data_IF_159335616756
#
_entry.id   IF_159335616756
#
_cell.length_a   1.000
_cell.length_b   1.000
_cell.length_c   1.000
_cell.angle_alpha   90.00
_cell.angle_beta   90.00
_cell.angle_gamma   90.00
#
_symmetry.space_group_name_H-M   'P 1'
#
loop_
_entity.id
_entity.type
_entity.pdbx_description
1 polymer ?
#
# COMPACT_ATOMS: atom_id res chain seq x y z
N UNK A 1 5.80 4.46 14.89
CA UNK A 1 6.11 4.49 13.92
C UNK A 1 4.72 4.90 13.13
N UNK A 2 4.55 5.99 12.55
CA UNK A 2 3.94 6.45 11.26
C UNK A 2 5.03 6.62 10.02
N UNK A 3 3.63 6.56 9.01
CA UNK A 3 3.92 6.12 7.25
C UNK A 3 3.24 7.43 6.73
N UNK A 4 4.08 8.53 5.85
CA UNK A 4 3.49 9.75 5.47
C UNK A 4 3.42 9.51 4.35
N UNK A 5 4.03 8.22 3.60
CA UNK A 5 4.14 8.44 1.95
C UNK A 5 3.81 7.12 2.20
N UNK A 6 3.46 6.60 0.83
CA UNK A 6 3.43 5.45 0.36
C UNK A 6 3.65 5.14 -1.27
N UNK A 7 4.89 4.94 -1.82
CA UNK A 7 5.10 4.62 -3.04
C UNK A 7 5.41 3.35 -3.56
N UNK A 8 4.82 2.59 -4.70
CA UNK A 8 4.69 1.31 -4.76
C UNK A 8 5.23 1.15 -6.09
N UNK A 9 6.17 0.54 -6.43
CA UNK A 9 6.58 0.76 -8.12
C UNK A 9 6.75 -1.28 -8.48
N UNK A 10 6.25 -1.60 -9.79
CA UNK A 10 6.29 -2.61 -10.12
C UNK A 10 5.66 -3.84 -9.41
N UNK A 11 4.87 -3.92 -8.35
CA UNK A 11 4.51 -4.97 -7.31
C UNK A 11 3.24 -5.24 -7.36
N UNK A 12 3.47 -6.78 -7.40
CA UNK A 12 1.78 -7.20 -8.29
C UNK A 12 0.89 -6.60 -9.17
N UNK A 13 0.21 -6.38 -8.66
CA UNK A 13 -0.89 -5.97 -10.14
C UNK A 13 -0.70 -4.08 -9.85
N UNK A 14 0.17 -3.54 -9.19
CA UNK A 14 0.48 -1.81 -9.37
C UNK A 14 1.87 -1.46 -9.96
N UNK A 15 1.43 -1.29 -10.83
CA UNK A 15 2.76 -0.66 -12.33
C UNK A 15 3.17 0.80 -11.42
N UNK A 16 2.87 1.69 -10.97
CA UNK A 16 3.56 2.84 -10.25
C UNK A 16 2.00 3.07 -9.29
N UNK A 17 2.54 3.43 -7.81
CA UNK A 17 1.01 4.17 -7.08
C UNK A 17 1.86 4.88 -6.41
N UNK A 18 1.38 6.08 -5.80
CA UNK A 18 2.40 6.77 -4.77
C UNK A 18 0.53 7.52 -3.84
N UNK A 19 0.35 7.76 -2.33
CA UNK A 19 -0.66 8.19 -1.98
C UNK A 19 0.20 8.66 -0.40
N UNK A 20 -0.37 10.03 -0.63
CA UNK A 20 0.05 10.61 0.89
C UNK A 20 -1.11 10.13 2.00
N UNK A 21 -0.52 9.80 3.11
CA UNK A 21 -1.41 9.18 4.21
C UNK A 21 -1.63 10.36 5.35
N UNK A 22 -2.89 10.08 5.69
CA UNK A 22 -3.07 10.86 7.50
C UNK A 22 -2.71 10.63 8.13
N UNK A 23 -2.35 11.00 8.97
CA UNK A 23 -1.74 10.18 10.29
C UNK A 23 -2.47 9.83 11.24
N UNK A 24 -3.91 9.96 11.02
CA UNK A 24 -4.89 9.09 11.86
C UNK A 24 -5.93 8.12 11.13
N UNK A 25 -6.56 8.36 9.94
CA UNK A 25 -6.63 7.28 9.32
C UNK A 25 -7.08 7.49 7.99
N UNK A 26 -6.84 6.63 7.17
CA UNK A 26 -6.82 6.12 5.75
C UNK A 26 -7.57 4.99 5.70
N UNK A 27 -8.43 5.21 4.26
CA UNK A 27 -9.36 4.17 4.60
C UNK A 27 -9.51 3.88 2.73
N UNK A 28 -9.20 2.69 2.12
CA UNK A 28 -9.10 2.54 0.94
C UNK A 28 -9.97 1.72 0.69
N UNK A 29 -10.54 2.03 -1.03
CA UNK A 29 -11.60 1.45 -1.27
C UNK A 29 -12.07 1.33 -2.92
N UNK A 30 -12.65 0.27 -2.94
CA UNK A 30 -12.67 -0.44 -4.58
C UNK A 30 -13.47 -1.88 -4.34
N UNK A 31 -13.44 -2.27 -5.95
CA UNK A 31 -13.66 -4.10 -6.15
C UNK A 31 -12.97 -5.00 -5.30
N UNK A 32 -13.56 -5.73 -5.69
CA UNK A 32 -12.35 -6.94 -5.51
C UNK A 32 -11.73 -7.15 -6.51
N UNK A 33 -9.95 -7.51 -6.36
CA UNK A 33 -9.20 -7.97 -7.45
C UNK A 33 -8.49 -6.21 -7.66
N UNK A 34 -8.66 -5.40 -7.23
CA UNK A 34 -8.63 -3.86 -7.14
C UNK A 34 -6.79 -3.45 -7.07
N UNK A 35 -6.49 -4.48 -6.20
CA UNK A 35 -4.88 -4.40 -5.61
C UNK A 35 -4.92 -3.96 -3.51
N UNK A 36 -6.49 -3.88 -3.07
CA UNK A 36 -6.47 -3.11 -1.59
C UNK A 36 -5.76 -4.54 -1.12
N UNK A 37 -5.50 -5.50 -0.93
CA UNK A 37 -4.87 -6.54 -0.47
C UNK A 37 -3.02 -6.56 -0.80
N UNK A 38 -2.89 -5.96 -2.27
CA UNK A 38 -1.52 -6.07 -2.21
C UNK A 38 -0.99 -4.67 -2.03
N UNK A 39 -1.81 -3.73 -1.76
CA UNK A 39 -1.75 -2.92 -1.21
C UNK A 39 -1.23 -2.80 0.55
N UNK A 40 -1.81 -3.63 1.00
CA UNK A 40 -1.82 -4.03 2.47
C UNK A 40 -0.02 -4.97 2.54
N UNK A 41 -0.07 -5.89 1.54
CA UNK A 41 1.07 -6.61 1.25
C UNK A 41 2.37 -5.52 1.18
N UNK A 42 2.09 -4.97 0.21
CA UNK A 42 3.43 -3.89 0.09
C UNK A 42 3.73 -3.21 1.39
N UNK A 43 3.10 -2.70 2.31
CA UNK A 43 3.00 -2.34 3.42
C UNK A 43 3.71 -3.10 4.08
N UNK A 44 3.24 -4.35 4.01
CA UNK A 44 4.01 -5.51 5.17
C UNK A 44 5.50 -5.55 4.81
N UNK A 45 5.76 -5.72 3.37
CA UNK A 45 7.17 -5.86 2.70
C UNK A 45 8.38 -4.77 3.06
N UNK A 46 7.89 -3.67 3.40
CA UNK A 46 8.19 -2.59 3.32
C UNK A 46 8.76 -2.42 5.07
N UNK A 47 7.66 -2.84 6.08
CA UNK A 47 7.90 -3.21 7.14
C UNK A 47 9.07 -4.25 7.82
N UNK A 48 8.48 -5.33 7.47
CA UNK A 48 8.99 -6.42 8.01
C UNK A 48 10.22 -7.52 7.04
N UNK A 49 10.54 -7.39 5.80
CA UNK A 49 10.81 -7.58 4.53
C UNK A 49 10.56 -9.02 4.12
N UNK A 50 9.27 -9.92 4.53
CA UNK A 50 8.63 -11.05 3.90
C UNK A 50 7.48 -10.59 3.45
N UNK A 51 7.10 -11.83 2.73
CA UNK A 51 5.56 -12.31 2.06
C UNK A 51 5.32 -13.43 2.57
#
# INVERSE_FOLDING_TARGET
>A
MIVNKLIIKNYRNFKEAEAELNNSLNIFIGDNGQGKTNLMEAIYIASIGRT
#
